data_IF_565142071789
#
_entry.id   IF_565142071789
#
_cell.length_a   1.000
_cell.length_b   1.000
_cell.length_c   1.000
_cell.angle_alpha   90.00
_cell.angle_beta   90.00
_cell.angle_gamma   90.00
#
_symmetry.space_group_name_H-M   'P 1'
#
loop_
_entity.id
_entity.type
_entity.pdbx_description
1 polymer ?
#
# COMPACT_ATOMS: atom_id res chain seq x y z
N UNK A 1 11.54 -7.55 14.74
CA UNK A 1 11.61 -7.53 13.61
C UNK A 1 12.63 -6.52 13.23
N UNK A 2 13.95 -6.09 13.09
CA UNK A 2 14.89 -5.06 12.66
C UNK A 2 15.03 -5.18 11.34
N UNK A 3 15.57 -3.82 10.67
CA UNK A 3 15.96 -3.65 9.63
C UNK A 3 16.22 -4.81 8.58
N UNK A 4 17.76 -4.92 9.37
CA UNK A 4 18.11 -6.03 8.01
C UNK A 4 17.58 -7.24 8.07
N UNK A 5 16.71 -8.28 9.12
CA UNK A 5 15.47 -9.24 8.96
C UNK A 5 14.93 -8.48 8.24
N UNK A 6 14.04 -7.52 8.12
CA UNK A 6 13.24 -7.30 7.73
C UNK A 6 13.39 -7.24 5.92
N UNK A 7 14.72 -6.59 5.59
CA UNK A 7 15.28 -6.16 4.32
C UNK A 7 15.53 -7.85 3.57
N UNK A 8 15.82 -8.78 4.82
CA UNK A 8 15.96 -10.05 4.43
C UNK A 8 14.58 -10.49 3.65
N UNK A 9 13.53 -10.40 4.01
CA UNK A 9 12.13 -11.07 4.26
C UNK A 9 11.98 -10.29 2.74
N UNK A 10 11.62 -9.18 2.54
CA UNK A 10 11.54 -8.08 1.47
C UNK A 10 12.38 -8.34 -0.14
N UNK A 11 11.91 -9.72 -0.54
CA UNK A 11 12.22 -10.18 -1.38
C UNK A 11 12.69 -9.56 -2.74
N UNK A 12 11.61 -9.08 -2.92
CA UNK A 12 11.19 -7.90 -4.27
C UNK A 12 12.10 -6.69 -3.94
N UNK A 13 12.74 -6.24 -2.82
CA UNK A 13 13.39 -5.07 -3.05
C UNK A 13 12.75 -3.79 -2.45
N UNK A 14 13.38 -2.40 -1.71
CA UNK A 14 13.70 -1.26 -1.27
C UNK A 14 12.87 -0.91 -2.97
N UNK A 15 14.06 -0.58 -3.83
CA UNK A 15 13.46 0.43 -4.56
C UNK A 15 14.29 2.12 -4.29
N UNK A 16 13.42 2.49 -5.04
CA UNK A 16 14.12 4.52 -4.99
C UNK A 16 12.88 4.48 -3.66
N UNK A 17 12.93 5.45 -2.82
CA UNK A 17 12.67 6.60 -2.08
C UNK A 17 11.25 7.11 -3.18
N UNK A 18 9.86 7.12 -2.36
CA UNK A 18 8.64 7.26 -3.11
C UNK A 18 8.54 8.89 -2.89
N UNK A 19 9.50 9.41 -3.95
CA UNK A 19 8.86 10.78 -4.06
C UNK A 19 8.28 11.49 -4.87
N UNK A 20 7.45 11.07 -5.64
CA UNK A 20 6.54 11.38 -6.60
C UNK A 20 5.14 11.36 -5.45
N UNK A 21 4.80 10.70 -5.14
CA UNK A 21 4.00 10.22 -4.30
C UNK A 21 3.79 10.63 -2.24
N UNK A 22 4.97 11.13 -1.92
CA UNK A 22 5.51 11.65 -0.88
C UNK A 22 4.08 12.45 -0.35
N UNK A 23 3.73 13.38 -0.69
CA UNK A 23 2.97 13.97 -0.12
C UNK A 23 1.68 13.83 -0.26
N UNK A 24 1.42 12.31 -0.30
CA UNK A 24 0.38 12.14 0.23
C UNK A 24 0.42 10.25 1.21
N UNK A 25 1.15 10.54 1.63
CA UNK A 25 2.02 9.54 2.79
C UNK A 25 2.42 10.66 4.08
N UNK A 26 2.28 9.93 5.19
CA UNK A 26 2.96 10.54 6.33
C UNK A 26 4.17 9.24 7.01
N UNK A 27 4.92 9.73 6.92
CA UNK A 27 6.59 8.49 7.10
C UNK A 27 6.89 8.44 5.90
N UNK A 28 7.94 7.45 5.75
CA UNK A 28 8.88 7.66 4.55
C UNK A 28 8.72 6.50 3.84
N UNK A 29 7.85 6.32 2.78
CA UNK A 29 8.03 5.20 1.79
C UNK A 29 8.86 5.16 0.47
N UNK A 30 8.96 3.54 -0.23
CA UNK A 30 9.74 3.22 -0.94
C UNK A 30 8.70 2.75 -2.26
N UNK A 31 9.15 2.66 -3.75
CA UNK A 31 8.59 1.98 -4.48
C UNK A 31 9.56 1.37 -5.75
N UNK A 32 9.53 0.53 -5.74
CA UNK A 32 10.30 -0.46 -6.97
C UNK A 32 9.28 -1.14 -7.80
N UNK A 33 9.24 -0.71 -8.94
CA UNK A 33 8.71 -1.30 -10.20
C UNK A 33 8.81 -2.24 -10.62
N UNK A 34 8.34 -3.39 -10.63
CA UNK A 34 8.77 -4.86 -11.19
C UNK A 34 8.06 -4.96 -12.84
N UNK A 35 7.40 -4.36 -13.28
CA UNK A 35 6.61 -4.76 -14.44
C UNK A 35 7.69 -3.27 -15.42
N UNK A 36 7.97 -4.01 -16.73
CA UNK A 36 8.57 -3.21 -17.70
C UNK A 36 7.07 -2.68 -18.53
N UNK A 37 6.71 -1.74 -18.59
CA UNK A 37 4.96 -1.02 -19.09
C UNK A 37 5.52 -1.20 -20.89
N UNK A 38 6.96 -1.16 -21.36
CA UNK A 38 7.09 -1.65 -22.95
C UNK A 38 6.21 -2.71 -23.11
N UNK A 39 6.70 -3.87 -21.99
CA UNK A 39 6.51 -5.43 -22.74
C UNK A 39 5.15 -5.85 -22.19
N UNK A 40 4.30 -5.18 -21.11
CA UNK A 40 3.22 -5.74 -20.31
C UNK A 40 2.30 -4.28 -19.77
N UNK A 41 1.09 -4.37 -20.32
CA UNK A 41 0.43 -3.18 -19.49
C UNK A 41 -0.26 -3.43 -18.14
N UNK A 42 0.16 -4.33 -17.47
CA UNK A 42 -0.14 -4.46 -15.98
C UNK A 42 1.36 -4.18 -15.35
N UNK A 43 1.16 -3.21 -14.28
CA UNK A 43 1.69 -2.55 -13.50
C UNK A 43 1.54 -3.36 -12.40
N UNK A 44 2.68 -4.01 -11.56
CA UNK A 44 3.17 -4.76 -10.51
C UNK A 44 4.13 -3.61 -9.89
N UNK A 45 4.11 -2.89 -8.74
CA UNK A 45 5.27 -2.34 -7.70
C UNK A 45 5.24 -3.17 -6.26
N UNK A 46 6.40 -2.90 -5.63
CA UNK A 46 6.88 -3.54 -4.35
C UNK A 46 6.49 -2.21 -3.73
N UNK A 47 5.58 -2.40 -2.87
CA UNK A 47 5.49 -0.70 -1.69
C UNK A 47 6.18 -0.89 -0.14
N UNK A 48 7.19 -0.29 -0.12
CA UNK A 48 7.70 -0.76 1.44
C UNK A 48 7.43 0.92 2.48
N UNK A 49 7.19 0.24 3.83
CA UNK A 49 6.41 1.60 4.52
C UNK A 49 7.82 1.26 5.77
N UNK A 50 8.32 2.84 6.02
CA UNK A 50 8.65 2.16 7.28
C UNK A 50 7.75 2.24 8.39
N UNK A 51 8.23 2.18 9.68
CA UNK A 51 7.29 2.34 10.90
C UNK A 51 6.08 3.17 11.16
N UNK A 52 4.88 2.62 11.03
CA UNK A 52 4.24 4.31 11.40
C UNK A 52 3.71 5.03 9.97
N UNK A 53 5.00 4.58 8.85
CA UNK A 53 4.24 5.11 7.17
C UNK A 53 2.85 4.33 6.59
N UNK A 54 2.51 5.62 6.84
CA UNK A 54 0.56 5.29 6.17
C UNK A 54 0.35 6.17 5.07
N UNK A 55 -0.34 5.90 3.74
CA UNK A 55 -1.01 6.89 2.33
C UNK A 55 -2.28 7.11 3.31
N UNK A 56 -2.44 8.07 2.13
CA UNK A 56 -3.99 8.90 2.48
C UNK A 56 -5.04 8.25 2.35
N UNK A 57 -6.33 8.53 3.03
CA UNK A 57 -7.53 7.33 2.52
C UNK A 57 -7.47 8.04 0.86
N UNK A 58 -7.86 7.77 -0.45
CA UNK A 58 -7.72 7.54 -1.46
C UNK A 58 -9.00 6.49 -1.97
N UNK A 59 -9.17 6.61 -3.40
CA UNK A 59 -10.06 6.03 -3.97
C UNK A 59 -9.25 5.37 -5.45
N UNK A 60 -9.40 4.58 -5.90
CA UNK A 60 -9.20 4.03 -7.10
C UNK A 60 -10.36 3.58 -8.01
N UNK A 61 -10.87 5.16 -8.80
CA UNK A 61 -12.37 5.19 -9.55
C UNK A 61 -11.93 4.58 -10.82
N UNK A 62 -13.28 3.96 -11.34
CA UNK A 62 -13.20 3.01 -12.46
C UNK A 62 -14.56 3.23 -12.80
N UNK A 63 -15.11 3.14 -14.22
CA UNK A 63 -16.41 2.47 -14.51
C UNK A 63 -16.89 1.13 -14.52
N UNK A 64 -15.85 -0.01 -14.60
CA UNK A 64 -15.95 -0.95 -14.66
C UNK A 64 -14.13 -1.56 -14.59
N UNK A 65 -13.88 -3.26 -13.77
CA UNK A 65 -13.08 -3.09 -13.45
C UNK A 65 -12.25 -2.47 -12.34
N UNK A 66 -11.18 -2.24 -12.59
CA UNK A 66 -10.25 -1.37 -12.04
C UNK A 66 -10.47 -2.18 -10.07
N UNK A 67 -9.73 -1.19 -9.65
CA UNK A 67 -9.52 -1.52 -8.25
C UNK A 67 -7.71 -1.64 -7.85
N UNK A 68 -6.95 -2.34 -6.72
CA UNK A 68 -6.13 -3.11 -6.71
C UNK A 68 -6.10 -4.38 -5.77
N UNK A 69 -4.80 -4.83 -5.90
CA UNK A 69 -4.56 -5.99 -5.40
C UNK A 69 -3.09 -5.92 -4.64
N UNK A 70 -3.76 -6.34 -3.12
CA UNK A 70 -2.44 -6.06 -2.59
C UNK A 70 -1.76 -7.56 -1.99
N UNK A 71 -0.39 -7.97 -1.85
CA UNK A 71 -0.04 -8.88 -2.00
C UNK A 71 1.44 -8.84 -0.84
N UNK A 72 0.96 -9.28 0.61
CA UNK A 72 1.70 -8.96 1.36
C UNK A 72 2.92 -9.90 1.45
N UNK A 73 4.13 -9.25 1.57
CA UNK A 73 5.42 -10.25 1.59
C UNK A 73 6.15 -10.28 2.73
N UNK A 74 6.40 -8.65 3.32
CA UNK A 74 7.12 -8.55 4.32
C UNK A 74 6.37 -7.65 5.34
N UNK A 75 6.88 -7.81 6.80
CA UNK A 75 6.62 -7.04 7.83
C UNK A 75 5.34 -7.40 8.20
N UNK A 76 4.48 -5.95 8.86
CA UNK A 76 3.28 -6.34 8.99
C UNK A 76 2.38 -4.68 8.84
N UNK A 77 1.32 -4.59 8.58
CA UNK A 77 0.79 -3.46 8.63
C UNK A 77 -0.92 -3.55 7.83
N UNK A 78 -1.78 -2.30 8.07
CA UNK A 78 -3.00 -2.27 8.35
C UNK A 78 -3.22 -1.98 6.96
N UNK A 79 -4.70 -2.41 6.90
CA UNK A 79 -5.57 -2.22 5.61
C UNK A 79 -7.36 -1.68 6.14
N UNK A 80 -7.22 -0.71 5.69
CA UNK A 80 -9.24 -0.29 6.15
C UNK A 80 -9.73 0.49 5.43
N UNK A 81 -10.84 0.12 5.29
CA UNK A 81 -11.96 0.65 4.06
C UNK A 81 -12.38 1.25 4.89
N UNK A 82 -12.99 3.00 4.25
CA UNK A 82 -14.03 4.03 5.44
C UNK A 82 -15.71 3.39 6.26
N UNK A 83 -15.23 3.31 7.20
CA UNK A 83 -16.55 2.75 7.69
C UNK A 83 -16.57 1.28 8.29
N UNK A 84 -15.49 0.23 8.21
CA UNK A 84 -15.03 -0.81 8.69
C UNK A 84 -13.94 -0.97 9.36
N UNK A 85 -13.78 -1.72 10.06
CA UNK A 85 -12.81 -2.01 10.82
C UNK A 85 -11.34 -2.31 9.71
N UNK A 86 -10.38 -2.13 10.51
CA UNK A 86 -9.17 -1.87 10.28
C UNK A 86 -8.79 -3.89 10.09
N UNK A 87 -7.82 -4.09 9.22
CA UNK A 87 -7.29 -5.15 8.80
C UNK A 87 -6.38 -5.45 9.00
N UNK A 88 -5.45 -6.32 10.17
CA UNK A 88 -4.08 -6.64 10.04
C UNK A 88 -2.97 -7.05 9.05
N UNK A 89 -2.33 -6.91 8.23
CA UNK A 89 -1.77 -7.48 7.20
C UNK A 89 -0.31 -8.24 7.26
N UNK A 90 -0.12 -9.02 7.48
CA UNK A 90 0.88 -9.87 7.51
C UNK A 90 1.25 -11.04 6.33
N UNK A 91 2.31 -11.21 5.67
CA UNK A 91 2.88 -11.71 4.80
C UNK A 91 1.94 -13.24 4.33
N UNK A 92 1.97 -13.22 2.56
CA UNK A 92 1.09 -14.33 2.31
C UNK A 92 -0.23 -13.75 2.29
N UNK A 93 -1.07 -12.93 2.68
CA UNK A 93 -2.30 -12.21 3.03
C UNK A 93 -2.33 -11.32 1.32
N UNK A 94 -3.47 -11.81 0.59
CA UNK A 94 -3.92 -10.96 -0.68
C UNK A 94 -4.99 -9.92 -0.46
N UNK A 95 -5.06 -8.92 -0.69
CA UNK A 95 -5.92 -8.22 -0.10
C UNK A 95 -6.80 -7.37 -1.89
N UNK A 96 -7.95 -8.09 -2.27
CA UNK A 96 -8.61 -7.37 -3.01
C UNK A 96 -9.11 -6.29 -3.14
N UNK A 97 -8.69 -5.02 -3.47
CA UNK A 97 -9.07 -3.57 -3.03
C UNK A 97 -10.29 -3.47 -4.34
N UNK A 98 -11.78 -3.25 -3.86
CA UNK A 98 -12.27 -3.08 -5.42
C UNK A 98 -12.31 -1.76 -5.68
N UNK A 99 -12.49 -1.62 -6.65
CA UNK A 99 -12.49 -0.31 -7.58
C UNK A 99 -13.96 0.81 -6.85
N UNK A 100 -13.64 2.30 -6.60
CA UNK A 100 -14.84 3.06 -6.31
C UNK A 100 -15.09 3.30 -4.67
N UNK A 101 -13.71 2.27 -4.10
CA UNK A 101 -14.04 2.08 -2.36
C UNK A 101 -12.75 2.81 -1.66
N UNK A 102 -13.45 4.02 -0.78
CA UNK A 102 -12.13 4.75 0.10
C UNK A 102 -11.58 3.86 1.20
N UNK A 103 -10.36 3.93 0.96
CA UNK A 103 -9.30 2.94 1.71
C UNK A 103 -8.07 3.56 1.64
N UNK A 104 -7.12 3.21 2.90
CA UNK A 104 -5.75 3.30 3.17
C UNK A 104 -5.32 2.15 3.37
N UNK A 105 -3.97 2.26 3.38
CA UNK A 105 -2.95 1.40 4.05
C UNK A 105 -1.36 1.73 4.24
N UNK A 106 -1.03 0.81 4.80
CA UNK A 106 0.56 0.91 5.74
C UNK A 106 1.24 0.26 6.88
N UNK A 107 2.01 0.77 7.25
CA UNK A 107 2.89 -0.16 8.25
C UNK A 107 2.43 -0.20 9.48
N UNK A 108 2.48 -0.76 10.10
CA UNK A 108 2.19 -0.75 11.83
C UNK A 108 3.69 -0.10 12.58
N UNK A 109 2.60 0.60 13.33
CA UNK A 109 3.61 1.65 14.18
C UNK A 109 5.07 0.90 14.21
N UNK A 110 5.45 -0.38 15.00
CA UNK A 110 6.70 -0.36 15.23
C UNK A 110 6.86 -1.78 14.11
N UNK A 111 6.64 -1.82 12.84
CA UNK A 111 7.24 -2.71 12.34
C UNK A 111 7.30 -2.13 10.57
N UNK A 112 8.06 -2.56 10.11
CA UNK A 112 8.04 -1.88 8.40
C UNK A 112 7.32 -3.04 7.66
N UNK A 113 6.71 -2.61 6.72
CA UNK A 113 5.93 -3.51 5.56
C UNK A 113 6.15 -3.22 4.19
N UNK A 114 5.92 -4.15 3.27
CA UNK A 114 6.16 -4.26 2.45
C UNK A 114 4.51 -4.94 1.66
N UNK A 115 4.40 -4.61 0.40
CA UNK A 115 3.29 -5.58 -0.36
C UNK A 115 3.59 -4.75 -1.67
N UNK A 116 3.63 -6.29 -2.52
CA UNK A 116 3.19 -5.90 -4.34
C UNK A 116 1.74 -5.12 -4.22
N UNK A 117 1.72 -4.18 -5.06
CA UNK A 117 0.93 -3.23 -5.90
C UNK A 117 0.29 -4.00 -6.89
N UNK A 118 -0.58 -4.78 -7.18
CA UNK A 118 -1.25 -5.12 -8.51
C UNK A 118 -2.37 -3.96 -9.08
N UNK A 119 -2.32 -3.27 -9.94
CA UNK A 119 -2.93 -2.17 -10.40
C UNK A 119 -3.67 -3.11 -11.52
N UNK A 120 -5.38 -3.44 -10.89
CA UNK A 120 -6.21 -3.76 -12.21
C UNK A 120 -7.07 -3.34 -12.87
N UNK A 121 -6.61 -3.64 -14.62
CA UNK A 121 -7.29 -2.83 -15.88
C UNK A 121 -8.79 -2.33 -15.35
N UNK A 122 -8.92 -1.49 -15.95
CA UNK A 122 -10.68 -1.37 -16.00
C UNK A 122 -10.62 0.25 -16.97
N UNK A 123 -11.98 0.38 -16.97
CA UNK A 123 -12.61 0.82 -17.87
C UNK A 123 -12.89 2.83 -17.50
N UNK A 124 -12.48 3.41 -17.77
CA UNK A 124 -12.35 5.16 -17.32
C UNK A 124 -11.57 5.10 -15.76
N UNK A 125 -10.25 4.83 -15.63
CA UNK A 125 -10.07 4.52 -14.53
C UNK A 125 -9.07 6.07 -14.40
N UNK A 126 -9.21 6.59 -13.10
CA UNK A 126 -8.66 7.83 -12.24
C UNK A 126 -8.02 7.02 -10.70
N UNK A 127 -7.33 7.69 -10.12
CA UNK A 127 -7.35 8.08 -8.67
C UNK A 127 -7.12 9.21 -7.97
N UNK A 128 -7.96 9.40 -7.12
CA UNK A 128 -8.49 10.28 -6.02
C UNK A 128 -7.89 10.00 -4.55
N UNK A 129 -6.99 11.17 -3.94
CA UNK A 129 -5.75 11.46 -2.92
C UNK A 129 -7.22 12.18 -2.38
N UNK A 130 -7.18 11.91 -1.06
CA UNK A 130 -8.47 12.34 0.19
C UNK A 130 -7.36 12.94 1.15
N UNK A 131 -7.92 12.91 2.31
CA UNK A 131 -7.42 13.36 3.78
C UNK A 131 -6.13 12.31 4.35
N UNK A 132 -5.26 12.59 4.74
CA UNK A 132 -4.52 12.08 5.45
C UNK A 132 -5.35 11.25 6.84
N UNK A 133 -4.60 9.97 6.80
CA UNK A 133 -5.07 9.10 7.78
C UNK A 133 -4.36 9.95 9.69
N UNK A 134 -5.64 10.79 10.02
CA UNK A 134 -4.65 11.36 11.28
C UNK A 134 -4.01 10.34 12.51
N UNK A 135 -3.02 10.82 13.16
CA UNK A 135 -2.42 9.98 13.78
C UNK A 135 -3.14 9.79 15.04
N UNK A 136 -4.44 10.51 15.76
CA UNK A 136 -5.80 9.65 16.47
C UNK A 136 -6.45 8.56 15.80
N UNK A 137 -6.95 8.51 14.79
CA UNK A 137 -7.46 7.61 13.93
C UNK A 137 -6.64 5.86 14.34
N UNK A 138 -4.96 6.44 13.66
CA UNK A 138 -4.09 5.65 13.55
C UNK A 138 -3.67 4.74 14.75
N UNK A 139 -3.61 5.78 15.86
CA UNK A 139 -2.78 5.49 17.40
C UNK A 139 -4.41 4.49 17.95
N UNK A 140 -5.06 4.67 17.44
CA UNK A 140 -6.39 3.82 17.97
C UNK A 140 -6.24 2.42 17.15
N UNK A 141 -5.76 1.43 16.60
CA UNK A 141 -5.50 0.77 16.37
C UNK A 141 -4.80 -0.63 16.85
N UNK A 142 -3.82 -0.09 17.21
CA UNK A 142 -2.14 -0.21 18.23
C UNK A 142 -1.57 -1.05 17.24
N UNK A 143 -0.59 -2.21 17.70
CA UNK A 143 0.47 -2.54 17.13
C UNK A 143 -0.42 -3.88 16.45
#
# INVERSE_FOLDING_TARGET
MNKQEFEKENVFGLGEPNVNFAKYFIGNSYLNPLTDMNKTSLFIANVTFEPGCRNNWHIHHAKSGGGQILICTAGSGWYQEEGKDAISLTPGMVITIPANVKHWHGAKKNSWFSHLAVEVPGEETSNEWCEPVTNEEYDRLGE
#
